data_IF_044970339752
#
_entry.id   IF_044970339752
#
_cell.length_a   1.000
_cell.length_b   1.000
_cell.length_c   1.000
_cell.angle_alpha   90.00
_cell.angle_beta   90.00
_cell.angle_gamma   90.00
#
_symmetry.space_group_name_H-M   'P 1'
#
loop_
_entity.id
_entity.type
_entity.pdbx_description
1 polymer ?
#
# COMPACT_ATOMS: atom_id res chain seq x y z
N UNK A 1 25.95 -15.13 14.93
CA UNK A 1 24.84 -14.10 15.26
C UNK A 1 24.38 -13.65 13.64
N UNK A 2 23.45 -13.78 13.32
CA UNK A 2 22.60 -13.55 12.29
C UNK A 2 21.84 -12.66 12.18
N UNK A 3 22.43 -11.59 11.70
CA UNK A 3 21.39 -10.28 11.48
C UNK A 3 20.10 -10.37 11.16
N UNK A 4 18.39 -10.23 11.52
CA UNK A 4 18.31 -10.53 10.45
C UNK A 4 17.47 -9.48 10.13
N UNK A 5 18.07 -9.58 8.71
CA UNK A 5 17.58 -8.64 7.69
C UNK A 5 15.97 -8.35 7.58
N UNK A 6 15.64 -7.39 8.08
CA UNK A 6 14.26 -6.94 7.75
C UNK A 6 13.93 -7.17 6.13
N UNK A 7 13.74 -8.43 5.64
CA UNK A 7 13.30 -9.05 4.75
C UNK A 7 11.71 -8.47 4.63
N UNK A 8 10.99 -7.97 3.95
CA UNK A 8 9.86 -7.61 3.65
C UNK A 8 9.07 -9.30 3.48
N UNK A 9 8.25 -9.88 4.51
CA UNK A 9 7.80 -10.92 3.93
C UNK A 9 7.92 -10.65 2.27
N UNK A 10 7.75 -12.35 1.84
CA UNK A 10 7.39 -12.60 0.34
C UNK A 10 5.87 -11.94 0.33
N UNK A 11 5.51 -11.64 -0.77
CA UNK A 11 4.20 -11.02 -1.00
C UNK A 11 2.73 -12.02 -0.35
N UNK A 12 3.78 -13.30 -0.91
CA UNK A 12 2.92 -14.75 -0.95
C UNK A 12 2.73 -14.99 0.98
N UNK A 13 3.99 -14.55 1.31
CA UNK A 13 3.88 -14.69 3.05
C UNK A 13 2.89 -13.97 3.72
N UNK A 14 3.04 -12.78 3.22
CA UNK A 14 2.09 -11.79 4.05
C UNK A 14 0.80 -11.91 3.75
N UNK A 15 0.19 -12.69 2.69
CA UNK A 15 -1.01 -13.08 2.21
C UNK A 15 -1.18 -14.27 3.12
N UNK A 16 0.03 -15.52 3.58
CA UNK A 16 -0.68 -16.32 4.12
C UNK A 16 -0.54 -16.42 5.14
N UNK A 17 0.32 -15.41 5.61
CA UNK A 17 0.06 -14.59 7.02
C UNK A 17 -1.79 -14.32 7.56
N UNK A 18 -1.71 -13.17 6.72
CA UNK A 18 -3.48 -12.84 6.98
C UNK A 18 -4.60 -13.88 6.29
N UNK A 19 -4.20 -14.74 5.86
CA UNK A 19 -4.67 -16.26 5.12
C UNK A 19 -5.09 -16.83 6.48
N UNK A 20 -3.75 -17.14 6.98
CA UNK A 20 -3.81 -18.30 7.88
C UNK A 20 -4.33 -17.48 9.09
N UNK A 21 -4.51 -16.57 9.30
CA UNK A 21 -5.69 -16.18 10.77
C UNK A 21 -6.81 -16.29 10.61
N UNK A 22 -7.36 -17.05 9.36
CA UNK A 22 -8.76 -17.12 9.26
C UNK A 22 -8.68 -18.81 8.81
N UNK A 23 -9.97 -19.59 10.10
CA UNK A 23 -10.41 -20.45 10.07
C UNK A 23 -11.94 -20.08 8.90
N UNK A 24 -12.24 -19.09 8.69
CA UNK A 24 -13.39 -18.79 7.52
C UNK A 24 -13.14 -17.95 6.28
N UNK A 25 -14.30 -17.89 5.35
CA UNK A 25 -13.89 -16.92 4.57
C UNK A 25 -14.02 -15.39 5.25
N UNK A 26 -13.10 -14.80 4.20
CA UNK A 26 -13.01 -12.95 4.87
C UNK A 26 -14.07 -12.64 3.80
N UNK A 27 -15.38 -11.66 3.87
CA UNK A 27 -16.04 -11.22 2.96
C UNK A 27 -15.57 -9.77 2.72
N UNK A 28 -14.70 -9.11 3.39
CA UNK A 28 -14.43 -7.64 2.97
C UNK A 28 -13.04 -7.52 3.38
N UNK A 29 -11.93 -7.00 2.52
CA UNK A 29 -10.85 -6.53 2.28
C UNK A 29 -10.19 -5.15 2.14
N UNK A 30 -10.16 -4.60 3.42
CA UNK A 30 -9.39 -3.17 3.40
C UNK A 30 -7.86 -2.59 3.65
N UNK A 31 -7.86 -2.35 2.48
CA UNK A 31 -6.30 -2.08 1.80
C UNK A 31 -5.73 -0.53 2.66
N UNK A 32 -5.60 -0.56 3.73
CA UNK A 32 -5.22 0.42 4.18
C UNK A 32 -4.27 0.99 4.71
N UNK A 33 -3.23 -0.28 4.47
CA UNK A 33 -1.96 -0.55 4.89
C UNK A 33 -0.79 1.20 3.25
N UNK A 34 -0.24 2.06 3.55
CA UNK A 34 0.35 2.37 3.27
C UNK A 34 2.10 1.58 2.73
N UNK A 35 1.71 0.68 1.42
CA UNK A 35 2.92 -0.26 0.87
C UNK A 35 3.85 0.71 -0.19
N UNK A 36 4.38 0.64 0.56
CA UNK A 36 5.95 1.38 0.10
C UNK A 36 5.79 0.28 -1.45
N UNK A 37 6.51 1.73 -2.66
CA UNK A 37 6.79 1.81 -3.96
C UNK A 37 7.76 1.56 -4.50
N UNK A 38 8.81 1.37 -3.42
CA UNK A 38 9.94 0.90 -3.87
C UNK A 38 10.85 0.46 -2.71
N UNK A 39 11.34 -0.66 -3.23
CA UNK A 39 11.99 -1.54 -2.14
C UNK A 39 13.55 -1.27 -2.15
N UNK A 40 14.49 -1.79 -1.66
CA UNK A 40 16.07 -1.19 -1.33
C UNK A 40 16.65 -2.58 -2.35
N UNK A 41 17.40 -2.45 -3.46
CA UNK A 41 17.72 -3.35 -4.20
C UNK A 41 18.98 -4.25 -3.57
N UNK A 42 19.37 -3.57 -2.35
CA UNK A 42 20.51 -4.45 -1.63
C UNK A 42 20.79 -3.76 -0.26
N UNK A 43 20.97 -4.63 0.62
CA UNK A 43 20.75 -4.08 1.97
C UNK A 43 21.75 -3.15 2.26
N UNK A 44 21.81 -1.96 2.56
CA UNK A 44 22.97 -1.29 2.48
C UNK A 44 23.89 -1.27 4.14
N UNK A 45 25.50 -1.48 4.09
CA UNK A 45 26.18 -2.18 4.45
C UNK A 45 26.06 -1.07 6.24
N UNK A 46 26.00 -1.59 6.93
CA UNK A 46 25.86 -1.00 8.58
C UNK A 46 27.42 -0.06 7.84
N UNK A 47 27.27 1.09 7.64
CA UNK A 47 28.36 2.06 8.06
C UNK A 47 28.53 2.50 9.03
N UNK A 48 29.42 2.40 9.81
CA UNK A 48 29.71 2.79 11.40
C UNK A 48 30.07 3.77 11.59
N UNK A 49 30.17 4.79 10.26
CA UNK A 49 30.45 6.34 10.13
C UNK A 49 29.75 7.22 9.27
N UNK A 50 29.19 7.91 9.85
CA UNK A 50 28.64 8.98 9.08
C UNK A 50 28.72 9.47 7.86
N UNK A 51 28.82 8.68 6.10
CA UNK A 51 29.22 9.38 5.11
C UNK A 51 28.67 10.32 4.78
N UNK A 52 29.06 11.22 4.46
CA UNK A 52 28.71 12.63 3.97
C UNK A 52 27.29 13.00 3.22
N UNK A 53 27.49 11.74 1.81
CA UNK A 53 26.59 11.36 1.28
C UNK A 53 25.82 10.06 1.05
N UNK A 54 24.80 9.53 1.59
CA UNK A 54 24.22 8.12 1.44
C UNK A 54 23.86 8.37 0.20
N UNK A 55 23.76 6.91 -0.72
CA UNK A 55 23.28 7.05 -2.01
C UNK A 55 22.11 5.54 -1.52
N UNK A 56 21.36 5.62 -1.59
CA UNK A 56 20.44 4.20 -1.51
C UNK A 56 19.76 3.83 -3.33
N UNK A 57 19.69 3.03 -3.91
CA UNK A 57 19.59 2.27 -4.56
C UNK A 57 18.28 1.69 -4.49
N UNK A 58 16.99 2.17 -5.01
CA UNK A 58 15.96 1.32 -4.92
C UNK A 58 15.25 1.18 -6.38
N UNK A 59 14.71 -0.15 -6.27
CA UNK A 59 13.59 -0.92 -7.41
C UNK A 59 12.44 -0.53 -6.97
N UNK A 60 11.27 -0.25 -8.17
CA UNK A 60 10.02 -0.93 -7.67
C UNK A 60 9.79 -2.04 -7.24
N UNK A 61 8.56 -1.75 -6.18
CA UNK A 61 8.23 -2.78 -5.24
C UNK A 61 7.28 -4.02 -6.61
N UNK A 62 6.88 -4.95 -5.84
CA UNK A 62 6.04 -5.87 -7.00
C UNK A 62 4.51 -5.39 -6.06
N UNK A 63 3.61 -5.14 -7.34
CA UNK A 63 2.06 -4.91 -7.11
C UNK A 63 1.67 -5.07 -6.53
N UNK A 64 1.77 -5.49 -5.04
CA UNK A 64 0.76 -6.37 -3.95
C UNK A 64 -0.73 -6.64 -3.98
N UNK A 65 -1.24 -5.59 -4.27
CA UNK A 65 -2.71 -5.55 -4.41
C UNK A 65 -3.47 -6.00 -5.76
N UNK A 66 -2.63 -5.93 -7.10
CA UNK A 66 -2.98 -7.14 -8.13
C UNK A 66 -2.57 -8.33 -7.66
N UNK A 67 -1.72 -8.86 -6.77
CA UNK A 67 -1.60 -10.31 -6.78
C UNK A 67 -2.46 -10.63 -5.75
N UNK A 68 -3.24 -9.97 -4.89
CA UNK A 68 -4.21 -9.91 -4.13
C UNK A 68 -5.58 -10.26 -4.35
N UNK A 69 -5.63 -10.10 -5.90
CA UNK A 69 -6.92 -9.93 -6.97
C UNK A 69 -7.35 -10.99 -6.74
N UNK A 70 -6.98 -12.53 -7.04
CA UNK A 70 -7.42 -13.45 -7.34
C UNK A 70 -7.92 -14.16 -5.63
N UNK A 71 -7.10 -13.78 -4.69
CA UNK A 71 -7.85 -14.10 -3.53
C UNK A 71 -8.30 -13.54 -2.63
N UNK A 72 -9.20 -12.53 -3.02
CA UNK A 72 -10.26 -11.55 -3.00
C UNK A 72 -11.38 -11.40 -3.76
N UNK A 73 -11.32 -12.84 -4.46
CA UNK A 73 -12.54 -12.92 -5.47
C UNK A 73 -13.71 -13.19 -5.58
N UNK A 74 -15.04 -12.44 -5.05
CA UNK A 74 -15.97 -12.77 -5.23
C UNK A 74 -16.53 -12.02 -3.49
N UNK A 75 -14.99 -11.00 -2.46
CA UNK A 75 -15.59 -10.23 -1.51
C UNK A 75 -15.31 -8.94 -1.51
N UNK A 76 -15.84 -8.18 -0.82
CA UNK A 76 -15.70 -6.80 -0.76
C UNK A 76 -14.61 -6.34 -0.62
N UNK A 77 -14.06 -5.24 -1.38
CA UNK A 77 -12.74 -4.87 -1.54
C UNK A 77 -12.33 -3.20 -1.32
N UNK A 78 -12.18 -2.50 -0.26
CA UNK A 78 -11.84 -0.94 -0.32
C UNK A 78 -10.42 -0.75 -0.23
N UNK A 79 -9.92 0.16 -1.16
CA UNK A 79 -8.57 0.49 -1.17
C UNK A 79 -8.57 1.82 -0.68
N UNK A 80 -7.79 1.98 -0.31
CA UNK A 80 -6.65 3.78 0.22
C UNK A 80 -6.35 3.97 -1.01
N UNK A 81 -6.24 5.54 -1.11
CA UNK A 81 -5.46 6.21 -1.69
C UNK A 81 -4.71 7.77 -1.19
N UNK A 82 -4.32 7.97 -1.03
CA UNK A 82 -3.61 9.49 -0.17
C UNK A 82 -2.79 9.74 -1.48
N UNK A 83 -3.09 11.22 -1.99
CA UNK A 83 -1.97 11.64 -2.49
C UNK A 83 -1.84 13.50 -2.32
N UNK A 84 -0.67 13.69 -2.70
CA UNK A 84 -0.71 15.09 -2.54
C UNK A 84 -0.24 16.20 -4.02
N UNK A 85 -0.73 17.33 -3.72
CA UNK A 85 -0.02 18.39 -5.01
C UNK A 85 -1.06 18.28 -6.04
N UNK A 86 -1.93 17.79 -6.04
CA UNK A 86 -3.53 17.39 -7.06
C UNK A 86 -4.48 18.08 -7.16
N UNK A 87 -4.85 18.08 -7.91
CA UNK A 87 -6.79 18.81 -7.81
C UNK A 87 -7.55 17.99 -7.38
N UNK A 88 -8.80 18.06 -6.79
CA UNK A 88 -9.42 17.28 -6.45
C UNK A 88 -10.22 16.29 -7.46
N UNK A 89 -10.20 16.87 -8.87
CA UNK A 89 -10.92 16.43 -10.00
C UNK A 89 -10.10 15.28 -10.38
N UNK A 90 -8.74 15.33 -10.31
CA UNK A 90 -7.46 14.30 -10.63
C UNK A 90 -7.71 13.05 -9.85
N UNK A 91 -7.79 13.14 -8.47
CA UNK A 91 -8.11 12.24 -7.74
C UNK A 91 -8.48 11.17 -7.65
N UNK A 92 -10.08 11.75 -7.95
CA UNK A 92 -11.53 11.23 -8.62
C UNK A 92 -11.09 10.76 -9.32
N UNK A 93 -10.57 10.85 -10.48
CA UNK A 93 -10.34 10.44 -11.83
C UNK A 93 -9.17 9.17 -11.81
N UNK A 94 -7.97 9.56 -10.72
CA UNK A 94 -7.47 8.04 -10.37
C UNK A 94 -7.64 7.73 -9.68
N UNK A 95 -8.73 7.70 -8.29
CA UNK A 95 -9.64 7.03 -7.69
C UNK A 95 -10.00 5.48 -8.82
N UNK A 96 -10.46 6.54 -9.81
CA UNK A 96 -11.94 5.81 -10.13
C UNK A 96 -11.21 4.53 -11.24
N UNK A 97 -9.54 5.28 -11.73
CA UNK A 97 -8.91 4.11 -12.14
C UNK A 97 -8.31 3.10 -11.52
N UNK A 98 -8.28 3.53 -10.24
CA UNK A 98 -7.72 2.23 -9.40
C UNK A 98 -8.92 1.32 -9.08
N UNK A 99 -10.13 1.46 -8.93
CA UNK A 99 -11.55 0.37 -8.81
C UNK A 99 -11.01 0.01 -10.49
N UNK A 100 -11.35 0.30 -11.35
CA UNK A 100 -11.30 -0.63 -12.72
C UNK A 100 -10.12 -1.60 -12.51
N UNK A 101 -9.16 -1.04 -12.21
CA UNK A 101 -7.65 -2.10 -12.72
C UNK A 101 -7.24 -2.84 -11.77
N UNK A 102 -7.78 -2.30 -10.24
CA UNK A 102 -7.64 -3.44 -9.47
C UNK A 102 -8.64 -4.12 -8.87
N UNK A 103 -9.70 -4.20 -9.51
CA UNK A 103 -11.03 -4.48 -9.49
C UNK A 103 -11.55 -4.61 -7.89
N UNK A 104 -11.33 -2.73 -7.31
CA UNK A 104 -11.92 -2.78 -5.47
C UNK A 104 -13.51 -2.34 -5.90
N UNK A 105 -14.13 -2.77 -4.95
CA UNK A 105 -15.45 -2.17 -4.42
C UNK A 105 -15.91 -1.16 -4.86
N UNK A 106 -14.84 0.02 -4.03
CA UNK A 106 -14.72 1.54 -3.21
C UNK A 106 -12.91 1.86 -2.96
N UNK A 107 -13.06 3.17 -3.15
CA UNK A 107 -11.69 3.46 -2.59
C UNK A 107 -11.39 5.14 -2.21
N UNK A 108 -11.23 4.87 -0.55
CA UNK A 108 -11.28 5.87 0.13
C UNK A 108 -10.12 6.87 -0.35
N UNK A 109 -10.14 7.76 -1.58
CA UNK A 109 -9.17 8.97 -1.78
C UNK A 109 -9.36 10.39 -1.27
N UNK A 110 -7.45 10.58 -0.53
CA UNK A 110 -8.07 11.42 0.04
C UNK A 110 -6.82 12.35 -0.37
N UNK A 111 -6.79 13.77 0.10
CA UNK A 111 -5.88 14.34 -0.31
C UNK A 111 -4.95 15.17 0.96
N UNK A 112 -3.29 15.30 0.72
CA UNK A 112 -2.95 15.50 1.78
C UNK A 112 -3.18 17.19 2.19
N UNK A 113 -3.41 17.72 1.16
CA UNK A 113 -3.79 19.31 1.58
C UNK A 113 -5.14 19.35 2.32
N UNK A 114 -6.07 18.32 2.28
CA UNK A 114 -7.28 18.43 2.81
C UNK A 114 -7.83 17.94 4.30
N UNK A 115 -6.61 17.42 4.43
CA UNK A 115 -6.21 16.36 6.37
C UNK A 115 -5.72 17.55 7.37
N UNK A 116 -6.94 17.46 8.10
CA UNK A 116 -6.69 18.60 9.04
C UNK A 116 -7.54 19.39 9.05
N UNK A 117 -8.26 19.74 7.91
CA UNK A 117 -8.98 20.87 7.56
C UNK A 117 -10.70 19.96 8.03
N UNK A 118 -11.03 20.62 9.06
CA UNK A 118 -12.50 20.48 9.90
C UNK A 118 -13.78 20.45 9.08
N UNK A 119 -13.60 21.41 8.00
CA UNK A 119 -14.93 21.73 7.47
C UNK A 119 -14.98 20.63 6.36
N UNK A 120 -13.60 20.14 6.06
CA UNK A 120 -14.23 18.74 4.78
C UNK A 120 -14.14 17.53 5.67
N UNK A 121 -15.01 16.62 4.46
CA UNK A 121 -15.49 15.80 5.16
C UNK A 121 -14.39 14.60 5.69
N UNK A 122 -14.00 13.97 6.52
CA UNK A 122 -12.90 13.04 6.58
C UNK A 122 -13.58 11.97 5.95
N UNK A 123 -13.28 11.85 4.55
CA UNK A 123 -14.02 10.79 4.18
C UNK A 123 -14.20 9.54 4.56
N UNK A 124 -15.72 9.81 4.89
CA UNK A 124 -16.93 9.02 5.34
C UNK A 124 -18.16 8.95 4.84
N UNK A 125 -18.29 7.96 3.94
CA UNK A 125 -19.53 7.91 2.65
C UNK A 125 -19.19 6.68 2.47
#
# INVERSE_FOLDING_TARGET
>A
MAAVGAQMPDTRAHVEGMCGVGQRPIDAWVHAAAVLDYVVESPPRETGEPARHAHVAVGRSPKHIMELKAACEGTVRIGFKLESGIKQTDLIHRAFAQIQKAGMTAVVANRLEDLGDAEKPAATS
#
